data_IF_090840198309
#
_entry.id   IF_090840198309
#
_cell.length_a   1.000
_cell.length_b   1.000
_cell.length_c   1.000
_cell.angle_alpha   90.00
_cell.angle_beta   90.00
_cell.angle_gamma   90.00
#
_symmetry.space_group_name_H-M   'P 1'
#
loop_
_entity.id
_entity.type
_entity.pdbx_description
1 polymer ?
#
# COMPACT_ATOMS: atom_id res chain seq x y z
N UNK A 1 -35.17 -2.58 22.59
CA UNK A 1 -34.58 -3.95 22.04
C UNK A 1 -32.63 -3.62 22.51
N UNK A 2 -32.21 -4.60 23.10
CA UNK A 2 -30.81 -4.79 23.19
C UNK A 2 -30.31 -5.03 22.21
N UNK A 3 -29.60 -4.46 21.20
CA UNK A 3 -28.87 -5.43 20.64
C UNK A 3 -28.12 -6.22 20.72
N UNK A 4 -27.89 -7.28 21.03
CA UNK A 4 -26.85 -8.48 21.23
C UNK A 4 -25.97 -8.15 20.71
N UNK A 5 -24.96 -7.38 21.18
CA UNK A 5 -23.63 -7.54 20.59
C UNK A 5 -22.90 -9.17 19.82
N UNK A 6 -22.79 -9.34 19.44
CA UNK A 6 -22.53 -10.60 18.68
C UNK A 6 -21.44 -10.87 19.32
N UNK A 7 -21.08 -11.82 20.38
CA UNK A 7 -20.21 -12.56 21.32
C UNK A 7 -18.52 -12.51 19.96
N UNK A 8 -17.71 -12.06 20.94
CA UNK A 8 -16.31 -12.11 20.28
C UNK A 8 -16.27 -13.33 20.00
N UNK A 9 -15.68 -13.66 18.41
CA UNK A 9 -15.26 -14.80 17.63
C UNK A 9 -14.22 -15.69 18.91
N UNK A 10 -14.39 -17.20 18.53
CA UNK A 10 -13.54 -17.80 19.78
C UNK A 10 -11.76 -17.77 19.04
N UNK A 11 -10.77 -18.14 19.51
CA UNK A 11 -9.67 -18.48 19.21
C UNK A 11 -9.79 -19.35 18.19
N UNK A 12 -10.50 -20.25 18.32
CA UNK A 12 -10.35 -21.42 16.66
C UNK A 12 -11.23 -20.86 15.70
N UNK A 13 -11.77 -19.57 15.55
CA UNK A 13 -12.62 -19.06 14.39
C UNK A 13 -11.99 -17.80 13.74
N UNK A 14 -10.91 -16.92 14.43
CA UNK A 14 -10.33 -15.99 13.84
C UNK A 14 -8.98 -16.36 13.72
N UNK A 15 -8.59 -17.16 13.39
CA UNK A 15 -7.41 -17.63 13.30
C UNK A 15 -5.75 -16.83 13.69
N UNK A 16 -4.90 -17.62 13.38
CA UNK A 16 -3.55 -16.91 14.21
C UNK A 16 -2.84 -15.90 13.26
N UNK A 17 -2.35 -14.27 13.59
CA UNK A 17 -1.88 -13.62 12.79
C UNK A 17 -0.62 -13.66 13.61
N UNK A 18 -0.03 -13.98 13.87
CA UNK A 18 1.54 -13.98 15.09
C UNK A 18 2.64 -14.21 13.96
N UNK A 19 2.14 -14.42 12.53
CA UNK A 19 3.43 -14.46 11.93
C UNK A 19 3.03 -13.29 10.87
N UNK A 20 3.87 -12.64 10.22
CA UNK A 20 3.69 -11.43 9.07
C UNK A 20 3.83 -12.38 8.27
N UNK A 21 3.34 -11.81 6.90
CA UNK A 21 3.25 -12.44 5.40
C UNK A 21 4.70 -11.87 5.41
N UNK A 22 5.56 -13.39 3.99
CA UNK A 22 6.63 -12.73 3.59
C UNK A 22 6.82 -11.46 2.73
N UNK A 23 7.58 -11.01 2.61
CA UNK A 23 7.89 -9.91 1.67
C UNK A 23 7.95 -9.93 0.61
N UNK A 24 7.84 -9.59 -0.39
CA UNK A 24 8.45 -9.51 -2.35
C UNK A 24 10.16 -9.72 -2.19
N UNK A 25 10.56 -10.48 -2.88
CA UNK A 25 12.04 -10.14 -3.04
C UNK A 25 12.37 -9.20 -3.31
N UNK A 26 13.64 -8.09 -3.02
CA UNK A 26 14.13 -7.21 -3.52
C UNK A 26 13.96 -7.32 -5.19
N UNK A 27 14.64 -8.14 -6.11
CA UNK A 27 14.64 -8.48 -7.47
C UNK A 27 13.11 -8.43 -8.04
N UNK A 28 12.06 -8.52 -7.40
CA UNK A 28 10.64 -8.04 -7.85
C UNK A 28 10.16 -6.81 -7.65
N UNK A 29 10.90 -6.07 -7.13
CA UNK A 29 10.31 -4.67 -6.84
C UNK A 29 11.55 -3.56 -7.92
N UNK A 30 10.25 -2.63 -8.27
CA UNK A 30 11.06 -1.21 -8.70
C UNK A 30 10.82 -0.49 -7.77
N UNK A 31 11.79 -0.24 -7.60
CA UNK A 31 12.68 0.77 -6.44
C UNK A 31 12.35 2.36 -7.08
N UNK A 32 12.89 2.43 -8.53
CA UNK A 32 12.75 3.62 -9.72
C UNK A 32 11.09 4.38 -9.62
N UNK A 33 10.07 3.70 -9.25
CA UNK A 33 8.51 3.89 -9.01
C UNK A 33 8.55 4.70 -7.62
N UNK A 34 8.01 5.46 -7.79
CA UNK A 34 7.76 5.89 -6.63
C UNK A 34 5.90 5.76 -5.69
N UNK A 35 5.44 5.14 -6.20
CA UNK A 35 4.27 4.32 -6.05
C UNK A 35 4.58 3.32 -5.02
N UNK A 36 5.79 2.95 -5.76
CA UNK A 36 6.71 1.56 -4.72
C UNK A 36 6.99 2.03 -4.01
N UNK A 37 7.63 2.55 -3.57
CA UNK A 37 8.41 3.23 -3.14
C UNK A 37 8.09 3.83 -1.30
N UNK A 38 6.83 4.67 -2.06
CA UNK A 38 5.21 5.38 -1.03
C UNK A 38 4.94 4.23 -0.12
N UNK A 39 4.27 2.61 -0.80
CA UNK A 39 3.98 1.81 -0.26
C UNK A 39 4.60 1.14 0.43
N UNK A 40 6.11 0.63 0.21
CA UNK A 40 7.37 0.12 0.91
C UNK A 40 6.83 0.70 2.44
N UNK A 41 7.44 2.31 2.56
CA UNK A 41 7.07 3.18 3.79
C UNK A 41 5.75 3.15 4.85
N UNK A 42 4.62 2.99 3.95
CA UNK A 42 3.58 2.55 4.82
C UNK A 42 3.59 0.77 5.54
N UNK A 43 4.26 0.04 4.32
CA UNK A 43 4.06 -1.53 4.88
C UNK A 43 5.26 -1.40 6.19
N UNK A 44 6.05 -0.79 5.94
CA UNK A 44 7.27 -0.84 7.15
C UNK A 44 6.30 -0.02 8.33
N UNK A 45 5.81 1.18 8.54
CA UNK A 45 4.49 1.39 9.63
C UNK A 45 4.06 0.36 9.80
N UNK A 46 2.70 -0.54 9.38
CA UNK A 46 2.05 -1.46 9.69
C UNK A 46 2.69 -2.65 10.17
N UNK A 47 4.22 -3.29 9.59
CA UNK A 47 5.09 -3.97 10.66
C UNK A 47 5.38 -3.51 12.05
N UNK A 48 5.47 -1.99 12.01
CA UNK A 48 5.67 -2.03 13.35
C UNK A 48 4.43 -0.91 14.04
N UNK A 49 3.38 -1.27 13.91
CA UNK A 49 1.82 -0.96 14.69
C UNK A 49 1.86 -2.85 14.86
N UNK A 50 1.91 -3.50 13.94
CA UNK A 50 1.99 -5.17 14.20
C UNK A 50 2.96 -5.60 15.23
N UNK A 51 4.04 -5.36 15.35
CA UNK A 51 5.37 -5.82 16.99
C UNK A 51 4.79 -4.76 18.08
N UNK A 52 4.18 -3.85 17.56
CA UNK A 52 3.17 -2.82 18.79
C UNK A 52 2.36 -3.69 19.17
N UNK A 53 1.29 -4.60 18.38
CA UNK A 53 -0.07 -4.86 19.17
C UNK A 53 0.53 -6.70 19.42
N UNK A 54 1.88 -7.27 19.30
CA UNK A 54 2.52 -8.37 19.54
C UNK A 54 2.23 -8.26 21.03
N UNK A 55 2.59 -7.07 21.65
CA UNK A 55 2.38 -7.01 23.15
C UNK A 55 1.36 -6.34 23.94
N UNK A 56 0.14 -6.54 23.31
CA UNK A 56 -0.99 -5.85 23.79
C UNK A 56 -1.64 -7.22 24.86
N UNK A 57 -2.52 -6.67 25.79
CA UNK A 57 -2.52 -5.34 26.16
C UNK A 57 -1.00 -4.50 26.85
N UNK A 58 -0.80 -3.49 26.95
CA UNK A 58 0.28 -3.04 27.33
C UNK A 58 -0.37 -2.87 28.93
N UNK A 59 0.71 -3.44 29.79
CA UNK A 59 1.08 -3.30 31.23
C UNK A 59 0.28 -4.66 32.38
N UNK A 60 0.63 -4.19 33.48
CA UNK A 60 -0.12 -5.28 34.46
C UNK A 60 -1.59 -4.98 34.31
N UNK A 61 -2.55 -5.85 34.08
CA UNK A 61 -3.89 -6.07 33.16
C UNK A 61 -4.42 -6.32 35.17
N UNK A 62 -5.06 -4.82 35.18
CA UNK A 62 -5.81 -4.66 36.48
C UNK A 62 -7.35 -5.34 35.91
N UNK A 63 -7.77 -6.08 36.08
CA UNK A 63 -8.90 -6.36 35.78
C UNK A 63 -10.17 -5.72 36.44
N UNK A 64 -9.98 -5.30 37.55
CA UNK A 64 -10.50 -3.69 38.28
C UNK A 64 -10.89 -2.52 37.24
N UNK A 65 -10.12 -2.13 36.34
CA UNK A 65 -9.93 -1.08 35.57
C UNK A 65 -10.61 -0.58 34.33
N UNK A 66 -10.09 -2.32 33.69
CA UNK A 66 -10.56 -2.29 32.46
C UNK A 66 -11.77 -2.53 31.52
N UNK A 67 -12.58 -3.34 33.12
CA UNK A 67 -13.44 -4.10 32.49
C UNK A 67 -13.49 -4.92 31.36
N UNK A 68 -12.13 -5.82 31.03
CA UNK A 68 -11.59 -6.51 30.25
C UNK A 68 -11.54 -8.12 30.77
N UNK A 69 -11.86 -8.92 30.50
CA UNK A 69 -11.43 -10.08 30.57
C UNK A 69 -10.41 -9.99 29.80
N UNK A 70 -9.67 -11.22 30.57
CA UNK A 70 -7.77 -11.41 29.45
C UNK A 70 -8.28 -12.38 28.14
N UNK A 71 -9.74 -12.95 27.62
CA UNK A 71 -10.08 -13.78 26.43
C UNK A 71 -10.48 -12.10 25.87
N UNK A 72 -11.05 -11.45 26.80
CA UNK A 72 -11.48 -10.27 25.43
C UNK A 72 -10.18 -9.45 25.01
N UNK A 73 -9.11 -9.63 26.17
CA UNK A 73 -7.79 -8.57 25.63
C UNK A 73 -7.38 -9.35 24.51
N UNK A 74 -7.04 -10.59 24.55
CA UNK A 74 -6.35 -11.67 23.50
C UNK A 74 -7.27 -11.60 22.46
N UNK A 75 -8.49 -11.50 22.18
CA UNK A 75 -9.40 -11.02 20.84
C UNK A 75 -9.34 -9.97 20.27
N UNK A 76 -9.14 -8.90 21.28
CA UNK A 76 -8.49 -7.37 20.68
C UNK A 76 -7.17 -7.63 19.99
N UNK A 77 -6.13 -8.08 21.08
CA UNK A 77 -4.62 -8.46 20.17
C UNK A 77 -4.98 -9.00 18.96
N UNK A 78 -5.77 -9.85 18.70
CA UNK A 78 -5.93 -11.14 17.75
C UNK A 78 -6.51 -10.03 16.47
N UNK A 79 -7.72 -8.73 16.78
CA UNK A 79 -8.29 -8.55 15.61
C UNK A 79 -7.03 -7.10 15.33
N UNK A 80 -6.25 -6.39 16.28
CA UNK A 80 -5.28 -5.55 15.78
C UNK A 80 -4.41 -6.07 14.82
N UNK A 81 -3.96 -7.56 14.89
CA UNK A 81 -2.29 -7.99 14.54
C UNK A 81 -3.07 -8.48 13.43
N UNK A 82 -4.32 -9.26 13.04
CA UNK A 82 -5.34 -9.34 11.90
C UNK A 82 -5.10 -7.96 10.61
N UNK A 83 -5.35 -7.00 11.50
CA UNK A 83 -5.85 -6.14 10.11
C UNK A 83 -4.58 -4.98 9.62
N UNK A 84 -3.16 -5.04 10.71
CA UNK A 84 -1.52 -5.56 10.31
C UNK A 84 -1.33 -6.10 9.00
N UNK A 85 -1.71 -7.24 9.60
CA UNK A 85 -1.23 -8.64 8.59
C UNK A 85 -1.44 -8.58 6.98
N UNK A 86 -3.37 -7.92 7.36
CA UNK A 86 -3.94 -8.07 5.76
C UNK A 86 -3.51 -6.63 5.07
N UNK A 87 -3.38 -5.76 5.76
CA UNK A 87 -2.70 -4.79 5.41
C UNK A 87 -1.38 -4.77 4.40
N UNK A 88 -0.25 -5.63 4.74
CA UNK A 88 0.95 -5.57 4.67
C UNK A 88 0.75 -6.96 3.73
N UNK A 89 -0.19 -7.49 3.48
CA UNK A 89 -0.46 -8.69 2.52
C UNK A 89 -0.85 -8.08 1.22
N UNK A 90 -1.53 -7.35 1.58
CA UNK A 90 -2.58 -6.40 0.50
C UNK A 90 -1.05 -5.41 -0.18
N UNK A 91 -0.35 -4.88 0.66
CA UNK A 91 0.70 -3.97 -0.04
C UNK A 91 1.64 -4.63 -0.74
N UNK A 92 2.23 -5.86 -0.08
CA UNK A 92 3.10 -7.20 -1.02
C UNK A 92 2.54 -7.48 -2.28
N UNK A 93 1.10 -7.30 -2.58
CA UNK A 93 0.64 -7.69 -3.57
C UNK A 93 0.67 -5.89 -4.49
N UNK A 94 0.56 -5.13 -3.96
CA UNK A 94 -0.07 -3.85 -4.68
C UNK A 94 1.81 -3.79 -5.49
N UNK A 95 2.96 -3.79 -4.74
CA UNK A 95 4.42 -3.24 -4.78
C UNK A 95 4.73 -4.14 -6.19
N UNK A 96 4.53 -5.87 -5.86
CA UNK A 96 4.85 -6.51 -7.29
C UNK A 96 4.22 -6.00 -8.20
N UNK A 97 2.91 -5.91 -8.29
CA UNK A 97 2.41 -5.62 -10.12
C UNK A 97 2.59 -4.06 -10.49
N UNK A 98 2.73 -3.25 -9.59
CA UNK A 98 3.36 -2.06 -10.11
C UNK A 98 4.13 -2.34 -10.48
N UNK A 99 5.77 -2.53 -9.46
CA UNK A 99 7.09 -2.86 -9.97
C UNK A 99 6.83 -3.95 -11.60
N UNK A 100 5.96 -4.63 -11.90
CA UNK A 100 5.82 -5.08 -13.17
C UNK A 100 5.26 -4.65 -14.21
N UNK A 101 4.40 -3.33 -13.79
CA UNK A 101 3.76 -2.67 -14.93
C UNK A 101 4.69 -1.33 -15.43
N UNK A 102 5.39 -0.85 -14.39
CA UNK A 102 6.45 0.15 -14.53
C UNK A 102 7.86 -0.77 -15.57
N UNK A 103 7.96 -1.55 -15.23
CA UNK A 103 8.82 -2.49 -15.87
C UNK A 103 8.78 -2.71 -17.47
N UNK A 104 7.25 -3.43 -17.48
CA UNK A 104 6.78 -3.29 -19.08
C UNK A 104 6.52 -2.37 -19.86
N UNK A 105 6.07 -1.06 -19.12
CA UNK A 105 6.16 0.71 -19.90
C UNK A 105 7.51 0.72 -19.99
N UNK A 106 8.47 0.83 -19.67
CA UNK A 106 10.16 0.94 -19.38
C UNK A 106 10.88 0.43 -20.82
N UNK A 107 10.00 -1.30 -20.82
CA UNK A 107 10.85 -1.85 -21.90
C UNK A 107 10.06 -1.31 -23.03
N UNK A 108 8.35 -1.06 -23.52
CA UNK A 108 8.27 -0.83 -24.38
C UNK A 108 8.78 0.54 -25.11
N UNK A 109 8.89 2.07 -24.21
CA UNK A 109 9.62 3.04 -24.87
C UNK A 109 10.82 2.89 -24.77
N UNK A 110 11.85 1.41 -24.86
CA UNK A 110 12.57 1.65 -25.52
C UNK A 110 12.41 1.74 -27.01
N UNK A 111 12.94 2.45 -28.01
CA UNK A 111 13.02 2.55 -28.94
C UNK A 111 14.14 1.45 -29.49
N UNK A 112 13.35 0.33 -30.64
CA UNK A 112 13.84 -0.45 -31.25
C UNK A 112 15.15 -0.03 -31.67
N UNK A 113 15.88 -0.41 -32.00
CA UNK A 113 17.43 -0.09 -32.27
C UNK A 113 17.16 0.36 -33.91
N UNK A 114 17.15 0.98 -34.65
CA UNK A 114 16.94 1.34 -36.27
C UNK A 114 18.28 0.83 -36.38
N UNK A 115 18.34 -0.03 -37.52
CA UNK A 115 19.70 -0.09 -37.65
C UNK A 115 20.46 0.69 -38.58
N UNK A 116 21.13 1.15 -38.46
CA UNK A 116 22.38 2.55 -39.05
C UNK A 116 21.92 2.17 -40.28
N UNK A 117 21.71 2.54 -41.15
CA UNK A 117 22.18 3.16 -42.36
C UNK A 117 22.08 4.15 -42.87
N UNK A 118 23.16 4.68 -42.96
CA UNK A 118 23.59 6.25 -43.72
C UNK A 118 22.92 6.76 -44.52
N UNK A 119 22.17 7.57 -44.61
CA UNK A 119 22.02 8.09 -46.07
C UNK A 119 21.92 9.71 -45.46
N UNK A 120 23.10 10.65 -45.99
CA UNK A 120 22.72 12.08 -45.79
C UNK A 120 21.46 12.80 -47.03
N UNK A 121 20.57 13.68 -45.99
CA UNK A 121 19.94 14.50 -46.94
C UNK A 121 19.36 15.19 -46.24
N UNK A 122 19.54 16.85 -46.16
CA UNK A 122 19.23 18.18 -45.86
C UNK A 122 17.76 17.78 -46.44
N UNK A 123 16.91 19.04 -45.32
CA UNK A 123 16.43 20.47 -45.78
C UNK A 123 15.37 20.72 -44.74
N UNK A 124 15.68 21.68 -44.45
CA UNK A 124 13.96 22.66 -44.02
C UNK A 124 13.54 22.93 -42.47
N UNK A 125 13.92 24.29 -41.80
CA UNK A 125 13.73 24.93 -40.79
C UNK A 125 12.05 24.78 -40.53
N UNK A 126 10.96 24.64 -39.70
CA UNK A 126 10.60 25.69 -39.07
C UNK A 126 9.58 25.37 -37.73
N UNK A 127 9.79 26.07 -36.77
CA UNK A 127 8.73 26.23 -35.55
C UNK A 127 8.06 27.08 -36.38
N UNK A 128 7.04 27.07 -35.59
CA UNK A 128 6.14 28.08 -35.05
C UNK A 128 5.46 27.62 -33.35
N UNK A 129 5.72 28.36 -32.71
CA UNK A 129 5.25 28.54 -31.19
C UNK A 129 3.56 28.99 -31.42
N UNK A 130 2.43 28.17 -30.59
CA UNK A 130 0.99 29.26 -30.00
C UNK A 130 0.81 28.21 -28.99
N UNK A 131 0.37 28.79 -27.78
CA UNK A 131 -0.31 28.53 -26.69
C UNK A 131 -1.37 28.38 -27.16
N UNK A 132 -2.23 27.49 -26.29
CA UNK A 132 -3.34 27.34 -25.34
C UNK A 132 -3.66 27.27 -24.55
N UNK A 133 -3.67 28.57 -23.44
CA UNK A 133 -4.39 28.69 -22.59
C UNK A 133 -5.92 28.35 -22.06
N UNK A 134 -5.85 27.03 -21.15
CA UNK A 134 -7.23 27.19 -21.52
C UNK A 134 -8.01 27.78 -20.05
N UNK A 135 -9.45 27.88 -20.70
CA UNK A 135 -9.81 28.96 -19.40
C UNK A 135 -10.35 28.31 -17.80
N UNK A 136 -10.20 29.08 -16.75
CA UNK A 136 -10.49 28.78 -15.88
C UNK A 136 -12.23 28.50 -15.14
N UNK A 137 -12.74 27.64 -14.89
CA UNK A 137 -13.84 27.34 -14.35
C UNK A 137 -14.47 28.38 -13.39
N UNK A 138 -15.71 28.71 -13.28
CA UNK A 138 -16.16 30.00 -12.07
C UNK A 138 -16.72 29.53 -11.23
N UNK A 139 -16.58 29.97 -9.70
CA UNK A 139 -16.74 29.40 -8.61
C UNK A 139 -18.14 29.52 -7.95
N UNK A 140 -18.75 28.40 -7.55
CA UNK A 140 -19.92 28.15 -7.10
C UNK A 140 -20.57 29.15 -5.91
N UNK A 141 -21.81 29.72 -6.40
CA UNK A 141 -22.54 30.75 -5.47
C UNK A 141 -22.46 30.40 -4.52
N UNK A 142 -22.81 31.24 -3.47
CA UNK A 142 -23.45 31.34 -2.28
C UNK A 142 -24.68 31.39 -2.42
N UNK A 143 -25.94 30.48 -1.93
CA UNK A 143 -26.97 30.62 -1.67
C UNK A 143 -27.27 30.31 0.44
#
# INVERSE_FOLDING_TARGET
MIRAMRPFPTPAEYGKWDVLPEDPPESELDLSNEDVTDALVRRERLKDEWRGYWHYPHGEHDPATAGETPETAEAWRNWLLRRSYQGIAFINGCVVRWSADSRARTRSERPVGSPATHAAASCGSIRPSRGRVMPALPPAGHT
#
